data_IF_720398610438
#
_entry.id   IF_720398610438
#
_cell.length_a   1.000
_cell.length_b   1.000
_cell.length_c   1.000
_cell.angle_alpha   90.00
_cell.angle_beta   90.00
_cell.angle_gamma   90.00
#
_symmetry.space_group_name_H-M   'P 1'
#
loop_
_entity.id
_entity.type
_entity.pdbx_description
1 polymer ?
#
# COMPACT_ATOMS: atom_id res chain seq x y z
N UNK A 1 -11.21 0.24 -3.48
CA UNK A 1 -11.81 -1.18 -3.72
C UNK A 1 -12.15 -1.37 -5.23
N UNK A 2 -12.73 -0.72 -5.57
CA UNK A 2 -13.81 -1.11 -6.91
C UNK A 2 -12.33 -1.21 -8.18
N UNK A 3 -11.93 -1.22 -7.96
CA UNK A 3 -9.90 -1.22 -8.52
C UNK A 3 -9.75 -2.95 -8.64
N UNK A 4 -9.62 -3.36 -7.65
CA UNK A 4 -9.81 -4.78 -7.03
C UNK A 4 -10.75 -5.71 -7.77
N UNK A 5 -11.51 -4.94 -7.47
CA UNK A 5 -13.10 -5.98 -7.74
C UNK A 5 -13.34 -5.99 -9.38
N UNK A 6 -12.77 -5.06 -10.03
CA UNK A 6 -12.94 -4.81 -11.60
C UNK A 6 -11.68 -5.91 -12.04
N UNK A 7 -10.49 -5.86 -11.63
CA UNK A 7 -9.36 -7.04 -11.91
C UNK A 7 -10.16 -8.39 -11.48
N UNK A 8 -10.59 -8.66 -10.37
CA UNK A 8 -10.73 -10.02 -9.75
C UNK A 8 -12.08 -10.85 -10.67
N UNK A 9 -12.47 -10.00 -11.58
CA UNK A 9 -13.77 -10.15 -13.08
C UNK A 9 -13.04 -11.31 -13.50
N UNK A 10 -13.83 -12.68 -13.94
CA UNK A 10 -13.32 -13.78 -15.06
C UNK A 10 -12.96 -13.37 -16.21
N UNK A 11 -11.85 -13.77 -16.60
CA UNK A 11 -11.01 -13.67 -17.68
C UNK A 11 -11.73 -14.34 -18.88
N UNK A 12 -12.34 -13.41 -20.01
CA UNK A 12 -12.88 -14.29 -21.23
C UNK A 12 -12.53 -13.45 -22.21
N UNK A 13 -13.18 -14.05 -23.65
CA UNK A 13 -13.08 -13.06 -24.65
C UNK A 13 -13.56 -11.42 -24.75
N UNK A 14 -14.53 -11.24 -23.58
CA UNK A 14 -14.69 -9.93 -23.91
C UNK A 14 -14.15 -8.90 -22.14
N UNK A 15 -13.27 -9.85 -22.08
CA UNK A 15 -12.27 -8.93 -20.93
C UNK A 15 -11.13 -7.89 -21.42
N UNK A 16 -11.82 -6.61 -20.89
CA UNK A 16 -11.35 -5.39 -21.79
C UNK A 16 -9.61 -4.90 -20.84
N UNK A 17 -9.44 -4.45 -21.53
CA UNK A 17 -7.95 -3.71 -20.51
C UNK A 17 -8.59 -2.87 -19.58
N UNK A 18 -7.89 -3.22 -18.56
CA UNK A 18 -8.24 -2.41 -17.37
C UNK A 18 -7.04 -1.15 -17.18
N UNK A 19 -7.37 0.22 -16.93
CA UNK A 19 -6.88 1.31 -16.44
C UNK A 19 -6.47 1.29 -14.85
N UNK A 20 -5.48 1.60 -14.38
CA UNK A 20 -5.15 1.55 -12.67
C UNK A 20 -4.37 3.28 -12.91
N UNK A 21 -4.25 4.14 -11.59
CA UNK A 21 -3.29 5.13 -11.78
C UNK A 21 -2.44 5.25 -11.10
N UNK A 22 -1.42 5.74 -11.10
CA UNK A 22 -0.22 5.65 -10.59
C UNK A 22 -0.05 7.15 -9.54
N UNK A 23 0.97 7.18 -8.80
CA UNK A 23 1.11 8.39 -8.41
C UNK A 23 2.69 8.99 -8.47
N UNK A 24 2.69 9.92 -8.64
CA UNK A 24 4.25 10.23 -8.93
C UNK A 24 4.62 11.41 -7.48
N UNK A 25 5.89 11.08 -7.21
CA UNK A 25 6.43 10.85 -6.10
C UNK A 25 7.20 12.57 -5.89
N UNK A 26 7.14 13.05 -7.22
CA UNK A 26 7.95 14.57 -7.59
C UNK A 26 6.57 15.63 -7.30
N UNK A 27 5.65 15.04 -8.02
CA UNK A 27 4.80 16.09 -8.26
C UNK A 27 3.56 15.78 -7.10
N UNK A 28 3.93 15.01 -6.66
CA UNK A 28 2.95 14.53 -5.32
C UNK A 28 1.46 13.96 -5.44
N UNK A 29 1.31 13.57 -6.23
CA UNK A 29 0.23 14.04 -7.90
C UNK A 29 -0.53 12.47 -7.78
N UNK A 30 -1.94 11.67 -7.96
CA UNK A 30 -1.92 10.86 -8.70
C UNK A 30 -1.85 11.21 -10.34
N UNK A 31 -1.22 9.92 -11.16
CA UNK A 31 -1.20 10.02 -12.72
C UNK A 31 -2.46 8.93 -12.93
N UNK A 32 -3.66 9.52 -13.64
CA UNK A 32 -4.69 8.02 -13.73
C UNK A 32 -4.12 7.73 -15.26
N UNK A 33 -5.21 6.68 -15.68
CA UNK A 33 -3.96 6.07 -16.48
C UNK A 33 -2.87 4.85 -16.85
N UNK A 34 -2.34 5.47 -15.63
CA UNK A 34 -0.75 5.45 -15.87
C UNK A 34 -0.65 3.74 -15.91
N UNK A 35 -1.10 2.75 -15.37
CA UNK A 35 -0.94 1.03 -14.69
C UNK A 35 -2.07 0.48 -16.10
N UNK A 36 -1.45 -0.09 -16.83
CA UNK A 36 -2.39 -0.67 -17.85
C UNK A 36 -1.97 -2.13 -17.37
N UNK A 37 -2.95 -2.70 -17.01
CA UNK A 37 -3.77 -4.36 -16.43
C UNK A 37 -4.41 -4.99 -17.87
N UNK A 38 -3.89 -5.71 -18.54
CA UNK A 38 -4.52 -6.35 -19.45
C UNK A 38 -4.93 -7.34 -19.50
N UNK A 39 -6.01 -8.84 -20.06
CA UNK A 39 -6.06 -9.85 -19.70
C UNK A 39 -4.95 -11.30 -19.82
N UNK A 40 -3.35 -10.85 -20.57
CA UNK A 40 -2.61 -12.09 -20.58
C UNK A 40 -2.28 -11.70 -19.40
N UNK A 41 -2.17 -10.58 -18.16
CA UNK A 41 -1.42 -10.83 -16.89
C UNK A 41 -1.84 -11.82 -16.21
N UNK A 42 -0.99 -12.70 -15.83
CA UNK A 42 -1.67 -13.97 -14.96
C UNK A 42 -1.17 -13.52 -13.55
N UNK A 43 -0.83 -12.80 -12.90
CA UNK A 43 -0.52 -12.44 -11.66
C UNK A 43 -0.41 -10.66 -11.88
N UNK A 44 -1.20 -9.67 -10.90
CA UNK A 44 -1.12 -9.08 -10.47
C UNK A 44 -0.95 -8.85 -8.99
N UNK A 45 0.40 -7.88 -8.77
CA UNK A 45 0.38 -7.49 -6.79
C UNK A 45 0.07 -6.23 -6.86
N UNK A 46 -1.10 -6.46 -5.75
CA UNK A 46 -1.04 -5.23 -5.11
C UNK A 46 -0.63 -5.02 -3.88
N UNK A 47 -0.12 -3.29 -3.54
CA UNK A 47 1.02 -3.16 -2.84
C UNK A 47 0.18 -2.23 -2.07
N UNK A 48 0.72 -1.45 -0.90
CA UNK A 48 -0.28 -0.51 0.12
C UNK A 48 -0.23 -0.96 1.42
N UNK A 49 -0.07 0.02 2.10
CA UNK A 49 -0.16 0.17 3.36
C UNK A 49 -1.22 0.12 4.08
N UNK A 50 -2.81 0.21 3.97
CA UNK A 50 -3.91 -0.24 4.23
C UNK A 50 -4.43 -1.34 3.60
N UNK A 51 -4.26 -2.21 2.81
CA UNK A 51 -5.02 -3.17 2.01
C UNK A 51 -5.50 -4.39 2.99
N UNK A 52 -4.46 -4.63 4.05
CA UNK A 52 -5.14 -5.64 5.25
C UNK A 52 -6.09 -5.17 6.04
N UNK A 53 -6.51 -4.11 6.45
CA UNK A 53 -7.44 -3.52 7.20
C UNK A 53 -9.12 -4.28 7.69
N UNK A 54 -9.79 -4.42 8.97
CA UNK A 54 -10.93 -4.90 9.02
C UNK A 54 -11.43 -3.70 9.97
N UNK A 55 -12.78 -3.90 9.98
CA UNK A 55 -13.62 -2.63 10.52
C UNK A 55 -13.60 -1.43 10.17
N UNK A 56 -12.64 -0.91 8.83
CA UNK A 56 -12.72 0.18 8.42
C UNK A 56 -13.38 0.05 7.02
N UNK A 57 -14.04 0.92 7.39
CA UNK A 57 -15.51 0.79 6.00
C UNK A 57 -15.10 1.06 4.55
N UNK A 58 -13.80 1.61 3.82
CA UNK A 58 -13.23 1.92 3.12
C UNK A 58 -12.48 0.69 2.81
N UNK A 59 -11.68 -0.06 3.71
CA UNK A 59 -10.77 -0.90 2.93
C UNK A 59 -10.83 -2.34 4.03
N UNK A 60 -12.23 -2.69 4.58
CA UNK A 60 -12.78 -3.90 5.12
C UNK A 60 -12.74 -5.14 3.96
N UNK A 61 -13.17 -4.37 2.96
CA UNK A 61 -13.40 -5.66 1.55
C UNK A 61 -12.28 -6.02 0.90
N UNK A 62 -10.99 -4.74 1.09
CA UNK A 62 -9.91 -5.37 0.57
C UNK A 62 -9.35 -6.86 0.72
N UNK A 63 -8.90 -7.35 2.04
CA UNK A 63 -8.48 -8.88 2.42
C UNK A 63 -9.07 -10.14 1.69
N UNK A 64 -10.82 -10.32 1.80
CA UNK A 64 -11.24 -11.24 0.79
C UNK A 64 -11.67 -11.02 -0.56
N UNK A 65 -10.90 -10.14 -1.27
CA UNK A 65 -10.75 -10.05 -2.76
C UNK A 65 -9.52 -10.23 -2.82
N UNK A 66 -9.13 -10.36 -2.50
CA UNK A 66 -7.21 -11.00 -2.44
C UNK A 66 -7.30 -12.23 -2.80
N UNK A 67 -6.38 -13.60 -3.89
CA UNK A 67 -6.73 -14.32 -3.47
C UNK A 67 -5.31 -14.96 -2.49
N UNK A 68 -4.05 -14.25 -2.52
CA UNK A 68 -3.16 -14.51 -1.15
C UNK A 68 -2.84 -12.82 -0.15
N UNK A 69 -3.00 -12.54 0.54
CA UNK A 69 -2.85 -11.54 1.66
C UNK A 69 -1.17 -11.81 2.38
N UNK A 70 -0.20 -11.27 1.94
CA UNK A 70 1.07 -11.13 2.21
C UNK A 70 1.49 -10.02 3.54
N UNK A 71 2.24 -10.67 4.89
CA UNK A 71 2.75 -8.98 5.29
C UNK A 71 3.75 -9.21 5.23
N UNK A 72 4.79 -7.95 5.35
CA UNK A 72 6.06 -7.51 5.38
C UNK A 72 6.13 -7.18 6.71
N UNK A 73 7.01 -7.79 7.59
CA UNK A 73 7.40 -7.81 9.26
C UNK A 73 8.65 -7.22 8.85
N UNK A 74 8.70 -5.99 9.31
CA UNK A 74 10.18 -4.89 10.25
C UNK A 74 10.22 -5.11 11.78
N UNK A 75 11.27 -4.91 11.90
CA UNK A 75 11.51 -3.95 13.40
C UNK A 75 11.35 -2.83 12.63
N UNK A 76 10.15 -2.11 13.75
CA UNK A 76 9.73 -0.70 14.15
C UNK A 76 10.92 0.43 14.16
N UNK A 77 11.74 -0.05 14.90
CA UNK A 77 13.01 0.60 15.33
C UNK A 77 13.90 1.15 13.74
N UNK A 78 14.21 0.16 13.02
CA UNK A 78 14.45 0.01 11.91
C UNK A 78 13.81 0.66 10.54
N UNK A 79 12.71 0.43 11.05
CA UNK A 79 11.40 1.01 10.16
C UNK A 79 11.36 2.81 9.85
N UNK A 80 11.54 3.13 11.51
CA UNK A 80 11.47 4.42 11.80
C UNK A 80 12.91 5.09 11.36
N UNK A 81 14.37 4.21 11.54
CA UNK A 81 15.25 4.68 11.19
C UNK A 81 15.50 5.07 9.69
N UNK A 82 15.18 4.42 9.05
CA UNK A 82 14.61 4.40 7.44
C UNK A 82 13.93 4.99 7.47
N UNK A 83 12.46 5.89 7.75
CA UNK A 83 11.85 6.97 7.15
C UNK A 83 12.74 8.15 7.86
N UNK A 84 13.12 8.41 8.60
CA UNK A 84 13.96 9.32 9.12
C UNK A 84 15.21 9.85 7.79
N UNK A 85 15.62 9.05 7.44
CA UNK A 85 16.52 9.18 6.42
C UNK A 85 15.60 9.59 5.44
N UNK A 86 14.93 9.09 4.81
CA UNK A 86 14.16 9.23 3.75
C UNK A 86 13.48 10.78 3.77
N UNK A 87 13.37 10.97 4.75
CA UNK A 87 12.81 12.36 4.45
C UNK A 87 14.03 13.15 4.74
N UNK A 88 14.83 13.51 5.03
CA UNK A 88 15.92 13.99 5.14
C UNK A 88 16.32 13.97 3.32
N UNK A 89 16.53 12.97 2.83
CA UNK A 89 16.74 12.69 1.37
C UNK A 89 16.37 13.21 0.70
N UNK A 90 14.63 13.20 0.66
CA UNK A 90 13.70 13.69 -0.19
C UNK A 90 13.73 15.27 0.40
N UNK A 91 14.25 15.53 0.71
CA UNK A 91 14.39 17.24 0.88
C UNK A 91 12.48 17.40 1.90
N UNK A 92 11.62 16.77 2.34
CA UNK A 92 10.76 17.20 3.17
C UNK A 92 10.85 17.66 4.46
N UNK A 93 12.82 17.43 5.09
CA UNK A 93 12.49 18.09 6.42
C UNK A 93 14.59 18.41 6.51
N UNK A 94 14.36 19.23 6.73
CA UNK A 94 15.93 20.16 7.18
C UNK A 94 16.89 19.21 7.47
N UNK A 95 16.77 18.65 8.94
CA UNK A 95 17.26 17.92 9.21
C UNK A 95 17.34 16.35 10.03
N UNK A 96 18.01 15.87 10.94
CA UNK A 96 17.48 14.49 11.51
C UNK A 96 16.12 14.67 12.81
N UNK A 97 16.41 16.40 13.25
CA UNK A 97 15.57 16.51 14.59
C UNK A 97 13.59 16.61 13.83
N UNK A 98 14.05 17.73 13.00
CA UNK A 98 12.50 18.04 12.08
C UNK A 98 12.28 16.75 11.75
N UNK A 99 12.99 15.81 10.66
CA UNK A 99 12.59 14.27 10.18
C UNK A 99 11.94 13.53 10.83
N UNK A 100 12.54 13.34 12.47
CA UNK A 100 11.97 12.50 13.69
C UNK A 100 10.92 12.90 14.22
N UNK A 101 10.30 14.12 14.37
CA UNK A 101 8.78 14.78 14.21
C UNK A 101 8.51 14.53 13.49
N UNK A 102 8.17 14.79 12.24
CA UNK A 102 7.84 14.23 11.14
C UNK A 102 7.00 12.99 11.08
N UNK A 103 8.44 12.10 11.38
CA UNK A 103 8.16 10.67 11.05
C UNK A 103 7.12 10.07 12.77
N UNK A 104 7.19 10.76 13.63
CA UNK A 104 7.01 10.20 14.83
C UNK A 104 5.35 10.76 14.88
N UNK A 105 5.25 11.71 14.37
CA UNK A 105 3.61 12.10 14.39
C UNK A 105 3.15 11.99 12.77
N UNK A 106 3.29 11.34 12.14
CA UNK A 106 2.19 10.59 11.13
C UNK A 106 2.88 9.17 10.61
N UNK A 107 3.68 8.58 10.17
CA UNK A 107 4.54 7.70 9.86
C UNK A 107 4.10 6.92 10.79
N UNK A 108 5.07 6.74 11.83
CA UNK A 108 4.38 5.88 13.31
C UNK A 108 3.31 5.59 13.91
N UNK A 109 2.42 6.90 13.45
CA UNK A 109 0.95 6.48 13.88
C UNK A 109 0.30 5.77 13.08
N UNK A 110 0.37 6.02 11.55
CA UNK A 110 -0.27 5.02 10.57
C UNK A 110 0.42 3.65 10.87
N UNK A 111 1.68 3.40 11.10
CA UNK A 111 2.02 1.96 11.66
C UNK A 111 1.18 1.43 12.28
N UNK A 112 0.96 2.42 13.73
CA UNK A 112 0.60 1.82 15.30
C UNK A 112 -1.25 0.97 14.48
N UNK A 113 -1.94 2.13 13.73
CA UNK A 113 -2.81 2.31 13.54
C UNK A 113 -2.82 0.51 12.38
N UNK A 114 -2.35 0.64 11.54
CA UNK A 114 -2.54 -0.70 10.90
C UNK A 114 -1.88 -1.87 11.59
N UNK A 115 -1.48 -1.61 12.55
CA UNK A 115 -1.27 -3.06 13.58
C UNK A 115 -2.13 -3.15 14.08
N UNK A 116 -3.03 -2.25 14.82
CA UNK A 116 -3.97 -2.40 15.58
C UNK A 116 -5.35 -2.93 14.73
N UNK A 117 -5.47 -2.87 13.92
CA UNK A 117 -6.80 -2.83 12.38
C UNK A 117 -6.47 -3.21 11.79
N UNK A 118 -5.02 -4.50 11.40
CA UNK A 118 -5.14 -5.28 10.44
C UNK A 118 -5.59 -6.61 10.59
N UNK A 119 -5.80 -7.33 9.96
CA UNK A 119 -6.56 -8.47 10.20
C UNK A 119 -5.85 -9.66 10.78
N UNK A 120 -6.37 -9.97 11.41
CA UNK A 120 -5.17 -11.68 12.49
C UNK A 120 -4.57 -12.14 11.60
N UNK A 121 -4.87 -12.66 10.22
CA UNK A 121 -4.65 -13.82 9.91
C UNK A 121 -4.25 -13.53 8.19
N UNK A 122 -2.88 -13.90 7.50
CA UNK A 122 -2.59 -13.64 6.91
C UNK A 122 -2.08 -15.30 5.74
N UNK A 123 -2.11 -15.03 4.62
CA UNK A 123 -1.62 -16.34 4.23
C UNK A 123 0.21 -16.36 4.00
N UNK A 124 0.73 -15.47 4.01
CA UNK A 124 2.82 -15.31 4.59
C UNK A 124 2.89 -14.15 4.96
N UNK A 125 3.98 -14.40 6.11
CA UNK A 125 4.57 -13.33 6.78
C UNK A 125 6.34 -13.37 6.03
N UNK A 126 6.48 -12.15 5.49
CA UNK A 126 8.06 -12.14 5.09
C UNK A 126 8.66 -11.29 6.06
N UNK A 127 9.96 -11.57 6.84
CA UNK A 127 10.69 -10.57 7.46
C UNK A 127 12.02 -10.24 6.86
#
# INVERSE_FOLDING_TARGET
VDLVRLVRQPIGAATLVISAPSFDHELKDPVNDAITIKSTHRLVIVEGIYLQLQGVDAWENLPVLMDENWWLQCDPTECRRRLIHRHIQAGICSDETAATHQVDQNDMLNAQFILDHRIAHVDRIIN
#
